data_IF_445540585996
#
_entry.id   IF_445540585996
#
_cell.length_a   1.000
_cell.length_b   1.000
_cell.length_c   1.000
_cell.angle_alpha   90.00
_cell.angle_beta   90.00
_cell.angle_gamma   90.00
#
_symmetry.space_group_name_H-M   'P 1'
#
loop_
_entity.id
_entity.type
_entity.pdbx_description
1 polymer ?
#
# COMPACT_ATOMS: atom_id res chain seq x y z
N UNK A 1 -4.26 -18.50 -17.16
CA UNK A 1 -4.62 -18.01 -16.28
C UNK A 1 -6.03 -17.42 -16.18
N UNK A 2 -6.73 -17.69 -14.95
CA UNK A 2 -7.82 -17.55 -14.47
C UNK A 2 -8.06 -16.72 -13.40
N UNK A 3 -8.75 -15.49 -13.18
CA UNK A 3 -9.43 -15.19 -11.77
C UNK A 3 -9.94 -16.11 -10.76
N UNK A 4 -10.17 -16.10 -9.80
CA UNK A 4 -10.73 -17.08 -8.72
C UNK A 4 -11.64 -15.34 -7.80
N UNK A 5 -13.11 -15.58 -8.08
CA UNK A 5 -13.94 -15.42 -6.88
C UNK A 5 -14.70 -16.22 -6.23
N UNK A 6 -15.09 -15.93 -4.77
CA UNK A 6 -16.01 -16.53 -4.02
C UNK A 6 -17.36 -16.76 -4.12
N UNK A 7 -17.80 -16.20 -6.02
CA UNK A 7 -19.05 -16.25 -6.05
C UNK A 7 -19.32 -16.55 -7.97
N UNK A 8 -19.86 -18.24 -7.92
CA UNK A 8 -19.74 -18.35 -9.44
C UNK A 8 -21.32 -18.85 -9.59
N UNK A 9 -22.38 -18.19 -10.53
CA UNK A 9 -23.50 -18.39 -11.07
C UNK A 9 -24.65 -19.02 -9.93
N UNK A 10 -24.19 -18.09 -9.14
CA UNK A 10 -25.38 -17.78 -7.53
C UNK A 10 -25.00 -19.09 -6.40
N UNK A 11 -24.19 -19.77 -6.47
CA UNK A 11 -23.50 -20.83 -5.57
C UNK A 11 -22.53 -20.23 -5.18
N UNK A 12 -22.68 -20.02 -3.84
CA UNK A 12 -20.99 -19.70 -2.55
C UNK A 12 -20.26 -21.03 -2.94
N UNK A 13 -18.92 -20.69 -3.07
CA UNK A 13 -17.91 -22.04 -3.32
C UNK A 13 -16.65 -20.75 -2.50
N UNK A 14 -16.16 -21.65 -1.84
CA UNK A 14 -14.68 -20.80 -1.08
C UNK A 14 -13.33 -20.88 -2.39
N UNK A 15 -12.79 -19.96 -1.85
CA UNK A 15 -12.04 -19.99 -2.70
C UNK A 15 -10.90 -21.15 -3.46
N UNK A 16 -10.27 -22.29 -2.08
CA UNK A 16 -10.22 -23.41 -2.16
C UNK A 16 -11.09 -24.52 -3.33
N UNK A 17 -12.39 -24.38 -2.89
CA UNK A 17 -13.19 -25.05 -3.97
C UNK A 17 -13.31 -24.77 -5.19
N UNK A 18 -13.10 -23.70 -5.27
CA UNK A 18 -13.05 -22.99 -7.08
C UNK A 18 -11.85 -23.04 -7.31
N UNK A 19 -10.69 -22.64 -6.43
CA UNK A 19 -9.61 -23.32 -7.12
C UNK A 19 -9.24 -24.98 -7.87
N UNK A 20 -9.78 -25.56 -6.50
CA UNK A 20 -10.16 -27.26 -6.87
C UNK A 20 -10.65 -27.81 -8.53
N UNK A 21 -12.39 -26.84 -8.28
CA UNK A 21 -13.12 -27.29 -9.58
C UNK A 21 -12.57 -26.99 -10.72
N UNK A 22 -11.61 -25.69 -10.98
CA UNK A 22 -10.97 -25.28 -12.14
C UNK A 22 -9.60 -26.05 -12.40
N UNK A 23 -9.24 -26.72 -11.39
CA UNK A 23 -7.85 -27.98 -11.68
C UNK A 23 -6.74 -26.60 -11.88
N UNK A 24 -6.55 -25.79 -11.10
CA UNK A 24 -5.82 -24.74 -11.37
C UNK A 24 -4.48 -25.57 -10.67
N UNK A 25 -2.83 -25.69 -10.72
CA UNK A 25 -1.94 -25.62 -10.55
C UNK A 25 -1.47 -24.97 -10.04
N UNK A 26 -1.42 -23.56 -9.17
CA UNK A 26 -1.18 -23.09 -8.39
C UNK A 26 -2.17 -21.84 -8.37
N UNK A 27 -1.47 -20.95 -7.36
CA UNK A 27 -2.19 -19.65 -6.83
C UNK A 27 -1.09 -18.73 -6.34
N UNK A 28 -1.36 -17.23 -7.32
CA UNK A 28 -1.03 -16.23 -6.80
C UNK A 28 -2.37 -15.34 -6.21
N UNK A 29 -2.31 -15.13 -4.64
CA UNK A 29 -3.12 -14.90 -4.05
C UNK A 29 -2.42 -13.12 -3.47
N UNK A 30 -3.23 -12.09 -4.02
CA UNK A 30 -2.97 -10.57 -4.19
C UNK A 30 -4.08 -9.60 -3.58
N UNK A 31 -3.93 -9.09 -3.07
CA UNK A 31 -5.45 -8.23 -2.59
C UNK A 31 -6.36 -8.53 -1.92
N UNK A 32 -6.06 -9.66 -1.47
CA UNK A 32 -7.24 -10.25 -0.62
C UNK A 32 -7.21 -9.99 1.16
N UNK A 33 -8.09 -10.51 2.16
CA UNK A 33 -7.53 -10.92 3.24
C UNK A 33 -7.13 -11.80 3.88
N UNK A 34 -5.89 -11.65 4.02
CA UNK A 34 -5.17 -13.01 4.51
C UNK A 34 -5.42 -13.72 6.06
N UNK A 35 -6.32 -12.78 6.97
CA UNK A 35 -6.88 -13.10 7.88
C UNK A 35 -7.95 -14.01 8.35
N UNK A 36 -8.76 -13.85 6.77
CA UNK A 36 -10.17 -14.04 6.50
C UNK A 36 -10.11 -16.09 6.97
N UNK A 37 -11.07 -16.52 6.97
CA UNK A 37 -11.11 -18.04 7.14
C UNK A 37 -10.88 -18.62 5.72
N UNK A 38 -11.60 -18.06 4.29
CA UNK A 38 -11.57 -18.34 3.10
C UNK A 38 -10.06 -18.11 2.62
N UNK A 39 -8.70 -17.58 3.01
CA UNK A 39 -7.66 -17.63 2.06
C UNK A 39 -7.02 -18.12 3.41
N UNK A 40 -6.95 -18.62 4.57
CA UNK A 40 -6.32 -19.20 5.42
C UNK A 40 -6.67 -20.78 4.87
N UNK A 41 -7.86 -21.41 4.36
CA UNK A 41 -8.21 -22.36 3.63
C UNK A 41 -6.93 -22.94 2.37
N UNK A 42 -7.40 -21.52 1.75
CA UNK A 42 -5.89 -21.91 0.46
C UNK A 42 -4.49 -21.91 1.07
N UNK A 43 -4.15 -20.97 1.91
CA UNK A 43 -2.86 -21.17 3.01
C UNK A 43 -2.41 -22.45 3.57
N UNK A 44 -3.32 -23.27 3.68
CA UNK A 44 -3.18 -24.96 4.96
C UNK A 44 -4.18 -25.90 3.52
N UNK A 45 -4.36 -25.49 2.10
CA UNK A 45 -4.32 -26.46 1.61
C UNK A 45 -3.14 -26.99 0.55
N UNK A 46 -3.31 -27.80 -0.07
CA UNK A 46 -2.12 -28.53 -1.32
C UNK A 46 -1.80 -27.73 -2.11
N UNK A 47 -2.60 -27.06 -2.76
CA UNK A 47 -2.10 -26.02 -4.31
C UNK A 47 -0.85 -24.96 -4.01
N UNK A 48 0.28 -25.42 -4.21
CA UNK A 48 0.99 -24.34 -4.58
C UNK A 48 0.19 -23.12 -4.48
N UNK A 49 1.08 -22.30 -3.02
CA UNK A 49 0.77 -20.75 -3.00
C UNK A 49 1.96 -19.86 -3.20
N UNK A 50 1.91 -18.54 -4.09
CA UNK A 50 2.81 -17.74 -4.08
C UNK A 50 1.92 -16.21 -3.34
N UNK A 51 2.03 -15.56 -2.08
CA UNK A 51 1.38 -14.30 -1.89
C UNK A 51 1.95 -13.19 -2.24
N UNK A 52 1.20 -12.15 -2.43
CA UNK A 52 1.56 -10.84 -2.45
C UNK A 52 1.24 -10.01 -1.47
N UNK A 53 2.33 -8.85 -0.57
CA UNK A 53 2.47 -7.98 0.30
C UNK A 53 1.76 -8.96 1.45
N UNK A 54 2.11 -10.08 1.49
CA UNK A 54 1.83 -10.86 2.81
C UNK A 54 3.06 -12.07 3.25
N UNK A 55 3.60 -11.78 4.21
CA UNK A 55 4.63 -13.31 4.69
C UNK A 55 4.02 -14.15 5.78
N UNK A 56 3.97 -15.38 5.02
CA UNK A 56 3.58 -16.36 5.76
C UNK A 56 5.47 -17.22 6.06
N UNK A 57 5.24 -17.77 7.35
CA UNK A 57 6.35 -17.79 7.92
C UNK A 57 7.08 -19.24 6.88
N UNK A 58 6.04 -20.15 7.02
CA UNK A 58 6.34 -21.54 5.98
C UNK A 58 5.04 -21.00 4.50
N UNK A 59 5.45 -20.27 3.82
CA UNK A 59 5.20 -19.81 3.01
C UNK A 59 6.08 -19.05 1.69
N UNK A 60 5.79 -18.77 0.82
CA UNK A 60 6.26 -18.11 -0.13
C UNK A 60 5.55 -16.92 -0.38
N UNK A 61 6.27 -15.39 -0.63
CA UNK A 61 5.79 -14.39 -0.85
C UNK A 61 6.78 -13.12 -1.36
N UNK A 62 6.47 -12.71 -2.19
CA UNK A 62 6.92 -11.37 -2.96
C UNK A 62 6.12 -9.78 -2.54
N UNK A 63 6.92 -9.00 -1.87
CA UNK A 63 5.93 -8.09 -1.54
C UNK A 63 7.30 -7.15 -1.68
N UNK A 64 6.24 -5.59 -1.85
CA UNK A 64 6.94 -4.51 -1.95
C UNK A 64 7.59 -3.85 -1.14
N UNK A 65 9.05 -2.71 -1.17
CA UNK A 65 9.71 -2.52 0.26
C UNK A 65 8.58 -1.62 0.66
N UNK A 66 7.93 -1.94 1.82
CA UNK A 66 6.68 -0.98 1.99
C UNK A 66 7.41 0.00 3.22
N UNK A 67 8.89 -0.46 3.81
CA UNK A 67 9.46 0.11 4.70
C UNK A 67 10.20 1.40 4.11
N UNK A 68 11.02 1.33 3.49
CA UNK A 68 12.04 1.79 2.51
C UNK A 68 10.76 2.61 1.54
N UNK A 69 10.06 2.05 1.45
CA UNK A 69 9.06 3.38 0.15
C UNK A 69 8.59 4.39 1.52
N UNK A 70 7.66 4.40 2.40
CA UNK A 70 7.55 5.01 4.07
C UNK A 70 8.96 5.64 4.44
N UNK A 71 9.18 5.66 4.29
CA UNK A 71 10.35 5.66 5.17
C UNK A 71 11.32 7.06 4.03
N UNK A 72 11.43 6.66 2.49
CA UNK A 72 11.73 7.89 1.35
C UNK A 72 10.67 8.51 1.74
N UNK A 73 9.55 8.22 1.76
CA UNK A 73 8.90 9.55 1.40
C UNK A 73 8.79 10.71 2.66
N UNK A 74 9.02 10.23 3.79
CA UNK A 74 9.25 11.04 5.19
C UNK A 74 10.37 11.67 4.97
N UNK A 75 11.68 10.83 4.28
CA UNK A 75 12.95 11.97 3.86
C UNK A 75 12.72 13.22 3.42
N UNK A 76 12.29 13.00 2.11
CA UNK A 76 11.60 13.67 1.32
C UNK A 76 10.71 14.61 1.83
N UNK A 77 10.00 14.84 2.26
CA UNK A 77 9.18 15.58 2.41
C UNK A 77 9.20 16.86 3.77
N UNK A 78 10.65 15.99 4.68
CA UNK A 78 11.80 16.71 5.45
C UNK A 78 12.64 17.44 4.79
N UNK A 79 13.11 17.24 3.76
CA UNK A 79 13.92 17.45 2.96
C UNK A 79 13.46 19.05 2.18
N UNK A 80 11.84 18.81 1.70
CA UNK A 80 11.37 19.89 1.50
C UNK A 80 10.96 21.22 2.79
N UNK A 81 11.07 20.65 3.71
CA UNK A 81 11.40 21.48 5.04
C UNK A 81 9.79 21.01 5.66
N UNK A 82 9.00 20.43 5.37
CA UNK A 82 8.45 19.53 6.51
C UNK A 82 8.45 19.38 7.26
N UNK A 83 8.21 19.58 8.99
CA UNK A 83 7.95 19.46 10.11
C UNK A 83 6.74 18.84 11.15
N UNK A 84 5.37 19.52 10.29
CA UNK A 84 4.13 18.87 10.61
C UNK A 84 3.80 18.01 9.34
N UNK A 85 4.39 16.53 9.29
CA UNK A 85 3.58 15.57 9.08
C UNK A 85 2.73 14.61 9.33
N UNK A 86 1.49 14.21 8.77
CA UNK A 86 0.63 13.46 8.93
C UNK A 86 0.59 12.67 8.37
N UNK A 87 -0.23 11.18 8.48
CA UNK A 87 -0.05 10.18 7.91
C UNK A 87 -1.74 9.64 8.15
N UNK A 88 -2.28 9.62 7.10
CA UNK A 88 -3.35 8.63 6.95
C UNK A 88 -3.36 7.04 6.71
N UNK A 89 -3.00 6.16 7.62
CA UNK A 89 -2.69 4.67 7.18
C UNK A 89 -4.14 4.24 6.98
N UNK A 90 -4.04 2.82 6.09
CA UNK A 90 -4.92 2.07 5.28
C UNK A 90 -5.49 1.16 6.62
N UNK A 91 -6.24 -0.08 6.36
CA UNK A 91 -6.87 -0.90 7.19
C UNK A 91 -5.70 -1.71 7.60
N UNK A 92 -6.22 -2.38 8.72
CA UNK A 92 -5.21 -3.76 9.45
C UNK A 92 -5.10 -4.62 8.65
N UNK A 93 -3.32 -4.56 8.10
CA UNK A 93 -2.63 -5.62 7.06
C UNK A 93 -1.37 -5.65 7.54
N UNK A 94 -0.70 -6.56 7.28
CA UNK A 94 1.14 -6.85 7.52
C UNK A 94 1.42 -5.39 6.53
N UNK A 95 0.84 -5.18 5.64
CA UNK A 95 1.36 -3.94 4.43
C UNK A 95 1.68 -2.42 5.52
N UNK A 96 -0.03 -2.49 5.78
CA UNK A 96 -0.38 -0.86 6.86
C UNK A 96 0.73 -1.40 8.38
N UNK A 97 0.90 -2.35 9.19
CA UNK A 97 1.97 -2.29 10.19
C UNK A 97 3.25 -2.32 9.68
N UNK A 98 3.71 -2.48 8.83
CA UNK A 98 5.09 -2.29 8.16
C UNK A 98 5.20 -0.55 8.12
N UNK A 99 4.15 0.11 7.46
CA UNK A 99 3.88 1.22 6.76
C UNK A 99 4.07 2.34 7.94
N UNK A 100 3.22 1.99 8.71
CA UNK A 100 3.06 2.80 10.21
C UNK A 100 4.31 2.35 10.94
N UNK A 101 5.07 1.48 10.86
CA UNK A 101 6.25 1.09 11.95
C UNK A 101 7.33 2.43 11.06
N UNK A 102 7.35 2.00 9.63
CA UNK A 102 8.45 3.04 9.28
C UNK A 102 8.34 4.15 9.38
N UNK A 103 7.17 4.74 9.16
CA UNK A 103 6.97 6.03 9.74
C UNK A 103 6.89 6.38 10.76
N UNK A 104 6.69 6.11 11.79
CA UNK A 104 7.16 6.56 13.24
C UNK A 104 8.29 6.41 13.29
N UNK A 105 9.79 5.37 12.99
CA UNK A 105 10.99 5.34 13.58
C UNK A 105 11.54 6.19 12.65
N UNK A 106 10.92 6.35 11.29
CA UNK A 106 11.38 7.51 10.64
C UNK A 106 11.37 9.41 10.89
N UNK A 107 10.44 9.62 11.63
CA UNK A 107 9.88 10.33 12.12
C UNK A 107 10.55 10.44 13.35
N UNK A 108 11.06 9.81 14.18
CA UNK A 108 11.76 9.90 15.75
C UNK A 108 13.09 9.88 15.37
N UNK A 109 13.93 9.03 13.87
CA UNK A 109 15.33 9.46 13.95
C UNK A 109 15.50 11.06 13.07
N UNK A 110 14.62 11.47 12.27
CA UNK A 110 14.52 12.75 12.04
C UNK A 110 14.31 13.97 13.03
N UNK A 111 13.88 13.07 14.70
CA UNK A 111 13.71 14.21 15.77
C UNK A 111 12.30 15.13 15.64
N UNK A 112 11.72 14.84 14.94
CA UNK A 112 10.27 15.31 14.68
C UNK A 112 9.18 14.74 15.90
N UNK A 113 8.41 15.67 16.37
CA UNK A 113 7.41 15.07 17.87
C UNK A 113 6.25 14.90 16.84
N UNK A 114 6.49 13.72 16.98
CA UNK A 114 4.53 12.78 16.51
C UNK A 114 3.88 13.65 16.86
N UNK A 115 2.63 14.28 17.01
CA UNK A 115 1.40 14.73 17.15
C UNK A 115 0.48 13.45 17.15
N UNK A 116 -0.03 13.25 18.16
CA UNK A 116 -1.17 11.47 18.18
C UNK A 116 -2.32 12.39 16.96
N UNK A 117 -2.75 13.54 17.00
CA UNK A 117 -3.81 13.92 15.79
C UNK A 117 -3.16 13.93 14.33
N UNK A 118 -2.01 13.86 14.27
CA UNK A 118 -1.25 13.47 12.86
C UNK A 118 -1.47 11.91 12.18
N UNK A 119 -1.92 11.25 12.91
CA UNK A 119 -1.87 10.01 12.23
C UNK A 119 -3.82 9.30 12.77
N UNK A 120 -4.00 9.02 11.51
CA UNK A 120 -5.63 8.70 11.51
C UNK A 120 -5.63 7.33 10.82
N UNK A 121 -6.65 6.31 10.92
CA UNK A 121 -6.75 5.20 10.41
C UNK A 121 -7.67 4.99 9.45
N UNK A 122 -7.55 5.29 8.20
CA UNK A 122 -8.37 5.38 7.02
C UNK A 122 -8.26 4.43 6.13
N UNK A 123 -8.69 3.71 4.92
CA UNK A 123 -9.06 2.37 4.22
C UNK A 123 -7.92 2.52 3.00
N UNK A 124 -7.62 1.66 2.64
CA UNK A 124 -7.09 1.38 1.12
C UNK A 124 -8.29 1.79 0.01
N UNK A 125 -7.95 2.46 -1.12
CA UNK A 125 -8.86 2.89 -1.83
C UNK A 125 -9.87 3.38 -1.90
N UNK A 126 -10.16 4.19 -0.68
CA UNK A 126 -11.36 4.65 -0.26
C UNK A 126 -10.76 6.34 0.08
N UNK A 127 -11.27 6.94 -1.58
CA UNK A 127 -11.01 8.38 -1.67
C UNK A 127 -11.93 9.04 -0.22
N UNK A 128 -13.10 8.58 -0.16
CA UNK A 128 -14.37 9.45 0.86
C UNK A 128 -13.74 9.11 2.15
N UNK A 129 -13.51 8.21 2.43
CA UNK A 129 -12.63 8.18 3.78
C UNK A 129 -11.65 8.99 4.19
N UNK A 130 -10.24 9.12 3.20
CA UNK A 130 -9.18 10.60 2.97
C UNK A 130 -9.72 11.61 3.14
N UNK A 131 -10.77 11.74 2.52
CA UNK A 131 -11.44 13.46 2.09
C UNK A 131 -11.52 13.61 3.54
N UNK A 132 -12.71 13.15 3.96
CA UNK A 132 -13.13 13.26 5.36
C UNK A 132 -12.20 14.11 6.14
N UNK A 133 -11.11 12.61 6.58
CA UNK A 133 -10.04 12.40 7.47
C UNK A 133 -9.24 13.79 6.93
N UNK A 134 -9.15 13.99 6.28
CA UNK A 134 -7.88 15.52 5.55
C UNK A 134 -8.92 16.46 5.92
N UNK A 135 -10.25 16.70 5.88
CA UNK A 135 -10.64 17.67 5.98
C UNK A 135 -10.86 17.98 7.82
N UNK A 136 -10.79 16.90 8.27
CA UNK A 136 -10.77 16.91 9.94
C UNK A 136 -8.91 17.28 10.52
N UNK A 137 -8.17 16.60 9.43
CA UNK A 137 -6.34 17.23 10.09
C UNK A 137 -6.64 18.46 9.78
N UNK A 138 -6.65 19.39 8.69
CA UNK A 138 -6.86 20.77 8.01
C UNK A 138 -7.90 21.72 9.52
N UNK A 139 -8.68 21.18 9.63
CA UNK A 139 -9.22 21.82 10.69
C UNK A 139 -8.85 21.92 12.40
N UNK A 140 -7.97 21.55 12.57
CA UNK A 140 -6.83 21.04 13.71
C UNK A 140 -6.45 22.63 14.19
N UNK A 141 -6.26 22.65 15.20
CA UNK A 141 -5.73 24.00 15.65
C UNK A 141 -3.96 24.11 15.32
N UNK A 142 -3.43 23.49 14.80
CA UNK A 142 -1.96 23.05 14.72
C UNK A 142 -1.65 21.95 13.66
N UNK A 143 -2.79 22.29 12.08
CA UNK A 143 -2.48 21.80 11.26
C UNK A 143 -1.30 21.52 10.71
N UNK A 144 -1.09 19.61 9.96
CA UNK A 144 0.00 19.72 9.56
C UNK A 144 0.20 20.37 7.83
N UNK A 145 1.51 20.29 7.51
CA UNK A 145 1.74 21.34 6.60
C UNK A 145 1.84 19.55 5.18
N UNK A 146 2.39 18.99 5.61
CA UNK A 146 2.07 17.69 4.77
C UNK A 146 1.30 16.44 5.13
N UNK A 147 0.32 15.95 4.40
CA UNK A 147 -0.12 14.37 4.45
C UNK A 147 -0.12 13.41 4.09
N UNK A 148 0.50 12.74 3.91
CA UNK A 148 0.82 11.34 3.49
C UNK A 148 -0.51 10.40 3.83
N UNK A 149 -0.73 10.17 2.79
CA UNK A 149 -2.13 8.68 2.35
C UNK A 149 -1.67 7.72 2.23
N UNK A 150 -2.80 6.27 2.21
CA UNK A 150 -2.45 5.30 1.79
C UNK A 150 -2.28 4.73 0.76
N UNK A 151 -2.48 5.39 -0.27
CA UNK A 151 -2.68 4.78 -1.94
C UNK A 151 -3.15 6.52 -2.49
N UNK A 152 -2.57 6.30 -3.74
CA UNK A 152 -2.95 7.53 -5.08
C UNK A 152 -4.35 7.82 -5.42
N UNK A 153 -5.24 6.68 -4.81
CA UNK A 153 -6.94 6.55 -5.01
C UNK A 153 -6.98 7.56 -3.83
N UNK A 154 -6.89 7.51 -2.86
CA UNK A 154 -7.09 7.86 -1.31
C UNK A 154 -6.81 9.69 -1.88
N UNK A 155 -5.41 9.82 -2.44
CA UNK A 155 -4.53 11.12 -2.51
C UNK A 155 -5.83 12.05 -3.59
N UNK A 156 -6.82 11.47 -4.14
CA UNK A 156 -7.53 12.24 -4.52
C UNK A 156 -8.66 12.55 -3.80
N UNK A 157 -8.85 11.78 -3.14
CA UNK A 157 -10.26 12.04 -1.67
C UNK A 157 -9.11 13.59 -0.79
N UNK A 158 -8.21 13.24 -0.51
CA UNK A 158 -7.14 14.14 0.14
C UNK A 158 -6.94 15.44 -0.69
N UNK A 159 -6.59 15.63 -2.19
CA UNK A 159 -7.02 16.84 -2.62
C UNK A 159 -8.43 17.45 -2.83
N UNK A 160 -9.32 16.56 -2.85
CA UNK A 160 -10.89 17.07 -2.84
C UNK A 160 -10.82 17.63 -1.50
N UNK A 161 -10.94 17.17 -0.62
CA UNK A 161 -11.02 17.73 0.74
C UNK A 161 -10.06 19.20 0.66
N UNK A 162 -8.83 19.42 0.11
CA UNK A 162 -8.29 21.14 0.07
C UNK A 162 -8.99 21.53 -0.73
N UNK A 163 -9.58 21.57 -1.90
CA UNK A 163 -10.15 21.97 -3.00
C UNK A 163 -11.72 22.70 -2.23
N UNK A 164 -12.03 22.10 -1.84
CA UNK A 164 -13.55 22.37 -0.94
C UNK A 164 -13.90 23.53 0.51
N UNK A 165 -12.76 23.31 0.90
CA UNK A 165 -12.24 24.50 1.83
C UNK A 165 -11.94 26.12 1.29
N UNK A 166 -11.39 25.77 -0.18
CA UNK A 166 -10.71 27.10 -1.06
C UNK A 166 -9.60 27.05 -0.74
N UNK A 167 -8.69 26.31 -0.65
CA UNK A 167 -7.22 25.82 -0.17
C UNK A 167 -6.69 25.41 -1.88
N UNK A 168 -5.31 25.22 -1.46
CA UNK A 168 -4.49 25.04 -2.65
C UNK A 168 -3.31 24.05 -2.61
N UNK A 169 -2.87 23.22 -3.07
CA UNK A 169 -1.92 22.49 -3.58
C UNK A 169 -0.98 22.44 -4.50
N UNK A 170 0.26 23.06 -4.08
CA UNK A 170 1.19 22.87 -2.67
C UNK A 170 1.14 23.41 -1.97
N UNK A 171 0.27 24.75 -1.94
CA UNK A 171 0.56 25.96 -1.43
C UNK A 171 0.57 26.22 0.10
N UNK A 172 -1.20 25.77 0.34
CA UNK A 172 -1.33 25.64 1.90
C UNK A 172 -1.11 24.52 2.41
N UNK A 173 -1.17 23.47 1.34
CA UNK A 173 -0.68 22.34 1.89
C UNK A 173 -0.18 21.11 1.29
N UNK A 174 0.62 20.06 1.27
CA UNK A 174 1.43 19.04 0.75
C UNK A 174 0.87 17.95 0.84
N UNK A 175 0.97 17.05 -0.11
CA UNK A 175 -0.10 15.82 -0.28
C UNK A 175 1.22 14.76 -1.04
N UNK A 176 0.97 13.32 -0.38
CA UNK A 176 1.75 12.64 -1.13
C UNK A 176 0.82 11.14 -0.94
N UNK A 177 1.54 10.58 -1.93
CA UNK A 177 0.80 9.08 -2.29
C UNK A 177 1.67 8.24 -1.76
N UNK A 178 0.60 6.57 -2.58
CA UNK A 178 1.89 5.85 -2.63
C UNK A 178 0.94 4.59 -3.64
N UNK A 179 1.79 4.04 -4.41
CA UNK A 179 1.62 3.13 -5.61
C UNK A 179 2.08 3.81 -7.00
N UNK A 180 2.27 5.10 -7.27
CA UNK A 180 2.72 5.37 -8.34
C UNK A 180 2.12 5.43 -10.02
N UNK A 181 0.90 5.24 -9.83
CA UNK A 181 -0.20 5.17 -10.51
C UNK A 181 -0.65 6.16 -11.69
N UNK A 182 -0.22 5.36 -13.10
CA UNK A 182 0.12 6.13 -13.98
C UNK A 182 -0.50 7.83 -13.92
N UNK A 183 -2.36 7.25 -13.46
CA UNK A 183 -3.25 9.08 -14.40
C UNK A 183 -2.85 9.99 -13.40
N UNK A 184 -2.41 9.61 -11.71
CA UNK A 184 -2.10 10.84 -11.14
C UNK A 184 -1.17 11.28 -11.53
N UNK A 185 -0.15 10.64 -12.39
CA UNK A 185 0.99 11.52 -13.03
C UNK A 185 0.29 12.53 -14.00
N UNK A 186 -0.59 12.29 -14.36
CA UNK A 186 -1.33 13.30 -15.53
C UNK A 186 -2.14 14.79 -14.84
N UNK A 187 -2.40 14.16 -13.86
CA UNK A 187 -3.30 15.11 -12.77
C UNK A 187 -2.50 16.77 -12.71
N UNK A 188 -3.20 17.80 -12.32
CA UNK A 188 -2.48 18.85 -12.10
C UNK A 188 -3.11 19.57 -10.70
N UNK A 189 -2.11 19.51 -9.88
CA UNK A 189 -0.71 19.56 -9.78
C UNK A 189 -0.66 17.97 -9.92
N UNK A 190 0.61 17.12 -10.59
CA UNK A 190 0.95 15.63 -10.87
C UNK A 190 1.41 15.42 -9.19
N UNK A 191 0.62 14.17 -8.84
CA UNK A 191 1.23 13.53 -7.61
C UNK A 191 2.46 13.16 -7.47
N UNK A 192 3.03 13.59 -6.07
CA UNK A 192 4.13 12.92 -5.33
C UNK A 192 3.77 11.79 -4.83
N UNK A 193 4.62 10.44 -4.99
CA UNK A 193 3.98 9.35 -4.71
C UNK A 193 5.38 8.50 -4.64
N UNK A 194 5.40 7.15 -3.70
CA UNK A 194 6.01 6.37 -4.31
C UNK A 194 5.76 5.22 -5.35
N UNK A 195 6.13 5.05 -5.96
CA UNK A 195 6.04 3.91 -7.19
C UNK A 195 6.11 2.27 -7.02
N UNK A 196 5.44 1.71 -7.02
CA UNK A 196 5.75 0.35 -6.36
C UNK A 196 6.19 0.24 -7.96
N UNK A 197 6.93 -1.37 -7.80
CA UNK A 197 8.05 -1.93 -9.31
C UNK A 197 6.48 -3.35 -9.27
N UNK A 198 5.16 -2.81 -9.56
CA UNK A 198 4.39 -4.08 -9.65
C UNK A 198 4.54 -4.40 -10.80
N UNK A 199 5.43 -4.75 -11.76
CA UNK A 199 5.20 -5.18 -13.15
C UNK A 199 6.33 -6.15 -12.05
N UNK A 200 7.27 -5.98 -11.83
CA UNK A 200 8.71 -7.20 -11.05
C UNK A 200 7.90 -8.04 -9.86
N UNK A 201 7.27 -7.31 -9.03
CA UNK A 201 6.50 -7.82 -7.86
C UNK A 201 5.36 -9.19 -8.68
N UNK A 202 4.68 -8.91 -9.68
CA UNK A 202 4.15 -9.93 -10.60
C UNK A 202 5.01 -11.01 -11.45
N UNK A 203 5.99 -10.66 -11.83
CA UNK A 203 6.89 -11.69 -12.21
C UNK A 203 8.22 -12.06 -11.65
N UNK A 204 7.94 -11.52 -10.64
CA UNK A 204 9.19 -12.55 -9.28
C UNK A 204 8.02 -13.55 -8.85
N UNK A 205 6.95 -13.27 -8.90
CA UNK A 205 5.91 -14.13 -8.41
C UNK A 205 5.30 -15.70 -8.73
N UNK A 206 5.00 -14.84 -10.25
CA UNK A 206 5.00 -15.81 -11.24
C UNK A 206 5.94 -16.50 -11.33
N UNK A 207 7.34 -16.32 -11.79
CA UNK A 207 8.19 -16.97 -11.62
C UNK A 207 8.96 -18.38 -10.17
N UNK A 208 8.69 -17.38 -9.00
CA UNK A 208 8.43 -18.26 -7.76
C UNK A 208 7.37 -19.80 -7.76
N UNK A 209 6.53 -19.20 -8.25
CA UNK A 209 4.96 -19.98 -8.34
C UNK A 209 5.19 -20.92 -9.70
N UNK A 210 6.05 -20.59 -10.28
CA UNK A 210 6.41 -21.73 -11.30
C UNK A 210 7.36 -23.03 -11.28
N UNK A 211 8.47 -21.88 -10.63
CA UNK A 211 9.35 -23.06 -9.59
C UNK A 211 8.84 -24.22 -8.37
N UNK A 212 7.42 -23.87 -8.14
CA UNK A 212 6.97 -24.51 -6.73
C UNK A 212 6.29 -25.65 -7.19
N UNK A 213 5.40 -25.26 -8.59
CA UNK A 213 4.76 -26.06 -9.46
C UNK A 213 6.05 -27.53 -9.66
N UNK A 214 6.60 -27.25 -10.28
CA UNK A 214 7.93 -27.98 -10.59
C UNK A 214 8.41 -28.33 -9.67
N UNK A 215 8.39 -28.46 -8.63
CA UNK A 215 9.05 -28.79 -7.53
C UNK A 215 10.54 -28.76 -7.73
N UNK A 216 10.93 -27.60 -8.25
CA UNK A 216 12.67 -26.97 -8.05
C UNK A 216 13.05 -26.59 -6.80
N UNK A 217 14.28 -27.06 -5.77
CA UNK A 217 14.51 -26.30 -4.77
C UNK A 217 14.58 -24.82 -4.98
N UNK A 218 14.06 -24.37 -3.57
CA UNK A 218 14.05 -23.23 -3.94
C UNK A 218 14.73 -22.57 -2.28
N UNK A 219 16.09 -22.25 -2.09
CA UNK A 219 17.02 -21.92 -0.79
C UNK A 219 15.51 -20.63 -0.04
N UNK A 220 15.73 -21.40 1.49
CA UNK A 220 14.82 -20.22 2.73
C UNK A 220 15.45 -18.65 2.22
N UNK A 221 16.61 -18.19 1.98
CA UNK A 221 16.36 -17.04 1.91
C UNK A 221 15.61 -15.97 0.17
N UNK A 222 14.76 -17.32 -0.15
CA UNK A 222 14.09 -16.60 -1.51
C UNK A 222 13.13 -17.17 -1.39
N UNK A 223 12.58 -17.60 -0.20
CA UNK A 223 10.85 -17.93 0.41
C UNK A 223 10.33 -16.38 0.35
N UNK A 224 10.87 -14.89 0.73
CA UNK A 224 10.25 -14.40 0.73
C UNK A 224 11.18 -13.02 0.38
N UNK A 225 10.66 -12.70 -0.94
CA UNK A 225 11.61 -12.11 -1.79
C UNK A 225 10.82 -10.12 -1.90
N UNK A 226 11.68 -9.75 -1.26
CA UNK A 226 11.23 -7.55 -1.43
C UNK A 226 11.51 -7.12 -2.87
N UNK A 227 10.93 -6.22 -3.24
CA UNK A 227 11.18 -5.84 -4.46
C UNK A 227 11.09 -4.58 -4.31
N UNK A 228 12.19 -3.90 -4.42
CA UNK A 228 12.13 -2.09 -4.47
C UNK A 228 11.35 -1.70 -5.17
N UNK A 229 10.95 -0.05 -4.67
CA UNK A 229 10.29 1.12 -5.95
C UNK A 229 11.76 1.96 -5.62
N UNK A 230 10.52 3.25 -6.29
CA UNK A 230 10.83 4.63 -5.89
C UNK A 230 10.43 5.48 -6.05
N UNK A 231 10.53 6.68 -5.72
CA UNK A 231 9.68 7.94 -5.45
C UNK A 231 9.65 8.52 -6.70
N UNK A 232 8.67 9.09 -6.83
CA UNK A 232 8.10 10.05 -7.74
C UNK A 232 7.81 11.15 -7.59
N UNK A 233 8.85 12.04 -8.00
CA UNK A 233 8.32 13.78 -7.08
C UNK A 233 7.57 14.29 -8.35
N UNK A 234 6.55 14.82 -7.83
CA UNK A 234 5.13 15.40 -8.70
C UNK A 234 5.40 17.38 -8.21
N UNK A 235 3.75 17.37 -8.63
CA UNK A 235 4.35 19.13 -7.90
C UNK A 235 2.57 18.97 -6.83
N UNK A 236 2.93 17.95 -5.94
CA UNK A 236 1.54 18.36 -4.93
C UNK A 236 2.38 18.09 -3.53
N UNK A 237 4.09 18.52 -3.87
CA UNK A 237 5.26 18.58 -2.02
C UNK A 237 5.56 20.14 -2.42
N UNK A 238 5.46 20.97 -1.32
CA UNK A 238 6.14 22.65 -1.45
C UNK A 238 7.53 22.53 -0.94
N UNK A 239 8.28 23.21 -0.94
CA UNK A 239 9.44 23.40 -0.18
C UNK A 239 9.18 24.81 0.40
N UNK A 240 9.36 24.58 2.00
CA UNK A 240 9.12 25.41 2.60
C UNK A 240 10.50 25.68 3.93
#
# INVERSE_FOLDING_TARGET
>A
ITFICGQIGGSSMSYYEHCVYRCVDGILAACVDFYSNEVRELMDGDIPMVSIDFRNENGYSVSSDNAEGISAIVRYVYECGHKKIAYIYGDSSQVTTTRLNSYRDTIKELGIQLQPDYLKQGRHLDSEITEKLTGEMMNLLDPPTCIIVPDDLSAIGAMNAVKKVGKTIPDDISIVGYDGIQMTQLMNPSLTTFCQNTYEIGRTAADLLIKIIKKIEIPFSQHNIIVGGHLIKGNTVKHI
#
